data_IF_616345995221
#
_entry.id   IF_616345995221
#
_cell.length_a   1.000
_cell.length_b   1.000
_cell.length_c   1.000
_cell.angle_alpha   90.00
_cell.angle_beta   90.00
_cell.angle_gamma   90.00
#
_symmetry.space_group_name_H-M   'P 1'
#
loop_
_entity.id
_entity.type
_entity.pdbx_description
1 polymer ?
#
# COMPACT_ATOMS: atom_id res chain seq x y z
N UNK A 1 -5.22 35.56 -12.21
CA UNK A 1 -4.95 34.81 -13.68
C UNK A 1 -5.28 32.85 -13.29
N UNK A 2 -6.07 32.20 -13.70
CA UNK A 2 -6.12 30.86 -13.81
C UNK A 2 -5.43 30.38 -15.15
N UNK A 3 -4.51 29.75 -14.87
CA UNK A 3 -3.77 28.86 -15.91
C UNK A 3 -4.58 27.54 -16.60
N UNK A 4 -5.64 28.47 -17.80
CA UNK A 4 -6.20 26.76 -18.05
C UNK A 4 -5.27 26.38 -18.88
N UNK A 5 -4.84 25.13 -18.23
CA UNK A 5 -4.09 24.11 -18.97
C UNK A 5 -5.06 23.45 -19.88
N UNK A 6 -5.64 23.30 -21.24
CA UNK A 6 -6.56 23.35 -22.08
C UNK A 6 -4.88 22.41 -22.63
N UNK A 7 -4.01 21.39 -22.62
CA UNK A 7 -3.33 20.79 -23.22
C UNK A 7 -3.76 20.46 -24.48
N UNK A 8 -4.02 20.66 -25.15
CA UNK A 8 -4.15 20.32 -27.16
C UNK A 8 -3.41 19.23 -27.24
N UNK A 9 -3.50 18.75 -26.90
CA UNK A 9 -2.28 17.32 -27.78
C UNK A 9 -2.45 17.34 -29.33
N UNK A 10 -1.52 17.11 -30.01
CA UNK A 10 -1.50 17.06 -31.24
C UNK A 10 -2.21 15.33 -31.61
N UNK A 11 -2.89 15.57 -32.56
CA UNK A 11 -3.79 14.15 -33.08
C UNK A 11 -2.34 13.20 -33.67
N UNK A 12 -1.44 13.23 -33.73
CA UNK A 12 -0.22 12.08 -34.11
C UNK A 12 0.36 12.14 -33.39
N UNK A 13 0.78 12.80 -31.71
CA UNK A 13 1.66 12.38 -31.06
C UNK A 13 1.08 11.16 -30.04
N UNK A 14 2.03 10.10 -30.21
CA UNK A 14 2.20 8.52 -29.65
C UNK A 14 1.73 8.59 -28.62
N UNK A 15 0.09 8.47 -27.88
CA UNK A 15 -0.15 8.61 -26.83
C UNK A 15 0.69 7.15 -26.10
N UNK A 16 1.47 7.80 -24.99
CA UNK A 16 1.90 6.40 -24.11
C UNK A 16 0.92 5.64 -23.78
N UNK A 17 0.95 4.43 -24.57
CA UNK A 17 -0.33 3.68 -24.69
C UNK A 17 -0.06 3.19 -23.44
N UNK A 18 -1.21 3.81 -22.19
CA UNK A 18 -1.55 3.19 -20.55
C UNK A 18 -1.47 1.51 -21.07
N UNK A 19 -1.05 0.83 -20.73
CA UNK A 19 -0.93 -0.29 -20.50
C UNK A 19 -1.68 -0.67 -19.04
N UNK A 20 -2.26 -1.47 -18.74
CA UNK A 20 -2.82 -1.67 -17.60
C UNK A 20 -1.88 -2.66 -16.72
N UNK A 21 -0.86 -1.51 -16.73
CA UNK A 21 0.39 -2.34 -15.20
C UNK A 21 -0.08 -1.61 -14.16
N UNK A 22 0.78 -2.23 -13.38
CA UNK A 22 -0.02 -2.36 -11.49
C UNK A 22 1.42 -0.96 -11.91
N UNK A 23 0.94 0.20 -11.04
CA UNK A 23 1.48 1.35 -11.11
C UNK A 23 2.81 1.11 -9.78
N UNK A 24 2.68 0.36 -8.80
CA UNK A 24 3.63 -0.35 -8.21
C UNK A 24 4.48 -0.87 -8.33
N UNK A 25 4.35 -1.69 -9.31
CA UNK A 25 5.36 -2.70 -10.53
C UNK A 25 6.82 -2.01 -10.56
N UNK A 26 7.14 -1.12 -10.44
CA UNK A 26 8.45 0.05 -10.53
C UNK A 26 8.59 -0.27 -9.64
N UNK A 27 7.89 -0.13 -8.18
CA UNK A 27 8.63 -0.08 -6.67
C UNK A 27 9.08 -1.35 -6.05
N UNK A 28 8.81 -2.68 -6.59
CA UNK A 28 8.93 -4.16 -6.36
C UNK A 28 10.18 -4.32 -6.97
N UNK A 29 10.78 -3.44 -8.03
CA UNK A 29 12.35 -3.74 -8.15
C UNK A 29 13.14 -3.32 -7.88
N UNK A 30 13.10 -2.23 -7.09
CA UNK A 30 14.47 -1.34 -6.17
C UNK A 30 14.78 -2.51 -5.11
N UNK A 31 16.05 -3.49 -5.06
CA UNK A 31 16.51 -4.05 -4.48
C UNK A 31 17.39 -2.65 -3.41
N UNK A 32 17.21 -2.81 -2.37
CA UNK A 32 17.42 -1.72 -1.47
C UNK A 32 19.28 -1.93 -1.79
N UNK A 33 19.71 -0.68 -2.09
CA UNK A 33 21.08 -0.68 -2.24
C UNK A 33 21.67 0.94 -2.38
N UNK A 34 21.43 1.79 -1.01
CA UNK A 34 22.67 2.71 -0.84
C UNK A 34 22.88 2.87 0.65
N UNK A 35 23.65 1.89 0.86
CA UNK A 35 24.72 2.00 2.02
C UNK A 35 25.48 3.14 2.17
N UNK A 36 25.38 3.79 2.45
CA UNK A 36 26.00 5.71 2.52
C UNK A 36 27.37 5.04 4.16
N UNK A 37 28.64 4.79 3.67
CA UNK A 37 29.15 4.36 4.86
C UNK A 37 30.19 5.48 4.30
N UNK A 38 29.92 6.58 6.10
CA UNK A 38 31.09 7.54 6.15
C UNK A 38 30.98 8.05 7.52
N UNK A 39 31.92 7.09 8.53
CA UNK A 39 32.41 7.40 10.00
C UNK A 39 31.69 8.40 10.76
N UNK A 40 31.47 7.59 12.08
CA UNK A 40 31.71 8.25 13.38
C UNK A 40 31.94 6.76 14.37
N UNK A 41 32.88 6.67 15.17
CA UNK A 41 32.98 5.79 15.92
C UNK A 41 32.48 5.46 17.47
N UNK A 42 31.82 4.57 18.48
CA UNK A 42 32.05 3.92 19.13
C UNK A 42 31.00 4.63 20.78
N UNK A 43 29.86 5.57 19.99
CA UNK A 43 29.16 5.62 21.03
C UNK A 43 27.67 5.03 20.94
N UNK A 44 27.24 4.15 19.70
CA UNK A 44 26.37 3.87 18.73
C UNK A 44 25.83 2.59 19.48
N UNK A 45 26.39 1.52 20.60
CA UNK A 45 26.04 0.25 21.17
C UNK A 45 25.32 0.78 22.39
N UNK A 46 26.08 1.53 23.50
CA UNK A 46 24.84 2.18 24.71
C UNK A 46 23.74 2.47 23.91
N UNK A 47 23.82 3.44 23.30
CA UNK A 47 22.16 4.08 22.88
C UNK A 47 20.85 2.59 22.28
N UNK A 48 22.12 1.89 21.30
CA UNK A 48 20.84 0.59 21.22
C UNK A 48 20.61 -0.39 22.07
N UNK A 49 21.70 -0.69 23.43
CA UNK A 49 21.12 -1.09 24.62
C UNK A 49 20.01 -0.71 25.15
N UNK A 50 19.86 0.48 25.42
CA UNK A 50 18.79 0.95 26.39
C UNK A 50 17.72 1.04 24.94
N UNK A 51 17.65 1.52 23.87
CA UNK A 51 16.26 1.55 23.26
C UNK A 51 15.79 -0.25 22.92
N UNK A 52 16.69 -0.88 22.96
CA UNK A 52 16.49 -2.37 23.19
C UNK A 52 15.64 -2.90 23.93
N UNK A 53 16.26 -2.46 25.13
CA UNK A 53 15.60 -3.09 26.69
C UNK A 53 14.03 -2.13 27.02
N UNK A 54 14.23 -0.55 26.37
CA UNK A 54 12.94 0.06 26.48
C UNK A 54 11.24 -0.78 25.60
N UNK A 55 11.77 -1.52 24.42
CA UNK A 55 11.20 -1.68 23.60
C UNK A 55 10.70 -3.28 24.22
N UNK A 56 11.88 -4.20 24.78
CA UNK A 56 11.26 -5.39 25.43
C UNK A 56 10.46 -4.62 26.04
N UNK A 57 10.77 -3.64 27.84
CA UNK A 57 10.18 -3.77 28.64
C UNK A 57 8.17 -3.12 28.19
N UNK A 58 7.90 -2.63 26.94
CA UNK A 58 7.06 -2.57 26.44
C UNK A 58 6.34 -3.39 25.68
N UNK A 59 6.89 -4.34 24.95
CA UNK A 59 6.50 -5.13 24.81
C UNK A 59 5.91 -6.09 25.75
N UNK A 60 6.52 -6.22 26.50
CA UNK A 60 6.38 -7.29 27.96
C UNK A 60 4.76 -6.89 28.55
N UNK A 61 4.78 -5.50 28.92
CA UNK A 61 3.80 -4.88 29.24
C UNK A 61 2.32 -4.85 28.46
N UNK A 62 2.64 -5.10 26.83
CA UNK A 62 1.52 -4.96 26.05
C UNK A 62 0.78 -6.54 26.04
N UNK A 63 2.07 -7.47 25.69
CA UNK A 63 1.66 -8.86 25.24
C UNK A 63 2.13 -9.91 25.51
N UNK A 64 2.87 -9.89 26.55
CA UNK A 64 2.77 -11.06 28.00
C UNK A 64 1.74 -11.75 28.49
N UNK A 65 1.34 -11.04 29.25
CA UNK A 65 -0.21 -11.20 29.71
C UNK A 65 -0.96 -12.29 29.28
N UNK A 66 -1.72 -13.28 29.62
CA UNK A 66 -2.96 -13.97 28.92
C UNK A 66 -3.85 -13.04 28.25
N UNK A 67 -4.10 -12.02 29.27
CA UNK A 67 -5.80 -11.27 28.85
C UNK A 67 -4.93 -9.94 28.17
N UNK A 68 -3.47 -9.74 27.75
CA UNK A 68 -3.39 -9.00 26.93
C UNK A 68 -4.00 -8.24 25.88
N UNK A 69 -5.41 -8.68 25.55
CA UNK A 69 -6.13 -8.15 24.81
C UNK A 69 -7.25 -7.02 25.55
N UNK A 70 -7.14 -7.40 26.50
CA UNK A 70 -7.70 -6.48 27.66
C UNK A 70 -7.08 -5.47 27.98
N UNK A 71 -5.79 -5.67 28.44
CA UNK A 71 -4.57 -4.63 28.41
C UNK A 71 -4.56 -3.45 27.37
N UNK A 72 -4.36 -4.14 26.21
CA UNK A 72 -4.50 -3.09 25.22
C UNK A 72 -5.35 -2.41 25.22
N UNK A 73 -6.39 -3.05 24.78
CA UNK A 73 -7.94 -2.39 25.02
C UNK A 73 -7.91 -1.20 26.05
N UNK A 74 -7.97 -1.57 27.10
CA UNK A 74 -7.64 -0.40 27.97
C UNK A 74 -7.09 1.23 27.64
N UNK A 75 -5.37 0.38 27.50
CA UNK A 75 -4.22 1.50 27.20
C UNK A 75 -5.01 2.57 25.97
N UNK A 76 -5.64 1.81 24.94
CA UNK A 76 -6.29 2.22 23.95
C UNK A 76 -6.95 3.37 23.91
N UNK A 77 -8.62 3.25 24.99
CA UNK A 77 -9.31 3.69 25.68
C UNK A 77 -8.59 5.10 26.42
N UNK A 78 -7.71 4.74 27.10
CA UNK A 78 -6.64 5.78 28.11
C UNK A 78 -6.11 6.45 26.80
N UNK A 79 -5.86 6.31 25.64
CA UNK A 79 -4.98 7.40 25.04
C UNK A 79 -3.58 7.01 25.15
N UNK A 80 -3.31 5.71 25.84
CA UNK A 80 -1.82 5.32 25.93
C UNK A 80 -0.63 4.95 24.66
N UNK A 81 -1.75 4.65 23.58
CA UNK A 81 -1.18 3.70 22.89
C UNK A 81 -0.62 5.12 21.71
N UNK A 82 -0.97 6.60 21.72
CA UNK A 82 -0.70 7.33 20.47
C UNK A 82 1.25 7.45 20.36
N UNK A 83 1.77 7.43 21.55
CA UNK A 83 3.73 7.56 21.83
C UNK A 83 3.43 5.62 21.25
N UNK A 84 3.05 4.64 21.73
CA UNK A 84 3.38 3.17 21.22
C UNK A 84 3.82 2.71 19.99
N UNK A 85 5.55 2.51 20.35
CA UNK A 85 5.81 1.50 19.07
C UNK A 85 5.48 0.75 18.57
N UNK A 86 4.35 0.28 19.28
CA UNK A 86 3.78 -0.89 18.50
C UNK A 86 2.25 -0.69 18.90
N UNK A 87 1.93 0.48 18.20
CA UNK A 87 0.03 0.89 17.89
C UNK A 87 0.31 0.53 16.39
N UNK A 88 0.90 0.06 15.58
CA UNK A 88 0.56 -1.04 14.43
C UNK A 88 0.01 -1.85 14.75
N UNK A 89 0.54 -2.96 16.12
CA UNK A 89 0.15 -4.36 15.92
C UNK A 89 -1.17 -3.91 16.54
N UNK A 90 -1.01 -3.28 17.54
CA UNK A 90 -2.51 -2.65 18.63
C UNK A 90 -3.87 -2.41 17.54
N UNK A 91 -3.26 -1.81 16.49
CA UNK A 91 -4.54 -1.54 15.47
C UNK A 91 -4.80 -2.65 14.47
N UNK A 92 -3.90 -3.49 14.13
CA UNK A 92 -3.99 -4.87 13.66
C UNK A 92 -4.73 -5.90 14.90
N UNK A 93 -4.59 -5.82 15.70
CA UNK A 93 -5.73 -6.26 16.67
C UNK A 93 -6.84 -5.84 16.73
N UNK A 94 -7.17 -4.42 16.56
CA UNK A 94 -8.27 -3.89 17.01
C UNK A 94 -9.59 -4.04 15.69
N UNK A 95 -8.85 -3.74 14.34
CA UNK A 95 -9.41 -3.90 13.11
C UNK A 95 -9.67 -5.53 13.01
N UNK A 96 -9.25 -6.62 13.78
CA UNK A 96 -9.08 -8.21 13.69
C UNK A 96 -8.32 -8.65 12.13
N UNK A 97 -7.83 -7.73 12.17
CA UNK A 97 -6.46 -8.16 10.65
C UNK A 97 -5.68 -9.40 11.35
N UNK A 98 -5.01 -9.51 12.94
CA UNK A 98 -4.04 -10.07 13.64
C UNK A 98 -5.40 -11.14 14.09
N UNK A 99 -5.36 -12.32 14.43
CA UNK A 99 -6.10 -13.09 15.79
C UNK A 99 -5.49 -13.13 16.84
N UNK A 100 -6.12 -13.62 18.29
CA UNK A 100 -5.87 -13.69 19.11
C UNK A 100 -4.95 -14.13 19.79
N UNK A 101 -4.69 -15.35 19.14
CA UNK A 101 -3.14 -16.57 18.91
C UNK A 101 -1.87 -15.97 18.47
N UNK A 102 -1.39 -15.39 19.31
CA UNK A 102 0.29 -14.76 18.95
C UNK A 102 0.90 -15.57 17.94
N UNK A 103 0.85 -16.89 17.64
CA UNK A 103 1.56 -18.04 17.29
C UNK A 103 1.37 -17.70 15.95
N UNK A 104 0.03 -17.29 15.45
CA UNK A 104 -0.67 -17.37 13.93
C UNK A 104 -0.24 -16.15 13.53
N UNK A 105 0.01 -15.20 13.59
CA UNK A 105 0.41 -13.81 13.57
C UNK A 105 0.99 -13.78 12.32
N UNK A 106 2.20 -14.39 12.16
CA UNK A 106 2.81 -14.45 10.99
C UNK A 106 2.68 -15.15 9.73
N UNK A 107 1.90 -16.35 9.56
CA UNK A 107 1.05 -16.99 8.98
C UNK A 107 -0.26 -16.76 8.26
N UNK A 108 -0.82 -15.69 9.13
CA UNK A 108 -1.86 -14.52 8.84
C UNK A 108 -1.49 -13.88 7.97
N UNK A 109 -0.30 -13.27 8.44
CA UNK A 109 0.27 -11.82 7.26
C UNK A 109 0.43 -12.12 6.06
N UNK A 110 0.95 -13.07 6.20
CA UNK A 110 1.70 -13.97 5.03
C UNK A 110 1.00 -14.70 3.99
N UNK A 111 -0.56 -14.73 4.33
CA UNK A 111 -2.03 -15.64 4.31
C UNK A 111 -2.46 -13.90 3.42
N UNK A 112 -2.68 -13.12 4.41
CA UNK A 112 -3.42 -11.83 4.00
C UNK A 112 -2.78 -10.93 2.88
N UNK A 113 -1.36 -11.55 2.62
CA UNK A 113 -0.54 -10.64 1.56
C UNK A 113 -0.66 -11.50 0.30
N UNK A 114 -0.60 -12.67 0.42
CA UNK A 114 -1.08 -13.20 -0.53
C UNK A 114 -2.04 -13.24 -1.42
N UNK A 115 -2.96 -13.36 -0.50
CA UNK A 115 -5.03 -12.83 -1.02
C UNK A 115 -4.14 -11.60 -1.50
N UNK A 116 -4.03 -10.68 -0.54
CA UNK A 116 -4.07 -8.99 -1.59
C UNK A 116 -3.49 -9.16 -2.80
N UNK A 117 -1.99 -9.80 -2.96
CA UNK A 117 -1.66 -9.60 -4.55
C UNK A 117 -2.37 -10.18 -5.98
N UNK A 118 -3.18 -11.71 -5.16
CA UNK A 118 -3.88 -12.12 -5.79
C UNK A 118 -5.33 -11.23 -6.39
N UNK A 119 -5.80 -10.53 -5.50
CA UNK A 119 -6.71 -9.61 -5.75
C UNK A 119 -5.93 -8.80 -6.26
N UNK A 120 -4.98 -8.22 -6.15
CA UNK A 120 -4.54 -7.45 -7.34
C UNK A 120 -4.47 -7.50 -8.77
N UNK A 121 -4.00 -9.04 -9.13
CA UNK A 121 -3.67 -9.32 -10.34
C UNK A 121 -5.01 -9.55 -10.98
N UNK A 122 -6.29 -9.84 -10.42
CA UNK A 122 -7.57 -10.14 -11.14
C UNK A 122 -8.20 -8.47 -11.40
N UNK A 123 -8.05 -7.37 -10.96
CA UNK A 123 -8.17 -6.46 -11.00
C UNK A 123 -7.69 -5.56 -11.64
N UNK A 124 -6.64 -6.00 -11.97
CA UNK A 124 -5.27 -4.96 -12.71
C UNK A 124 -5.63 -5.46 -14.33
N UNK A 125 -6.70 -5.18 -14.71
CA UNK A 125 -6.78 -5.83 -16.26
C UNK A 125 -6.05 -5.37 -17.36
N UNK A 126 -5.49 -6.18 -18.03
CA UNK A 126 -4.54 -5.66 -19.03
C UNK A 126 -4.76 -6.21 -20.54
N UNK A 127 -6.11 -5.95 -21.14
CA UNK A 127 -6.51 -6.58 -22.22
C UNK A 127 -5.62 -6.77 -23.20
N UNK A 128 -4.15 -6.40 -23.30
CA UNK A 128 -3.20 -6.96 -24.05
C UNK A 128 -2.14 -8.05 -23.62
N UNK A 129 -2.39 -8.26 -22.17
CA UNK A 129 -1.29 -9.30 -21.71
C UNK A 129 -2.30 -10.54 -22.56
N UNK A 130 -3.23 -10.60 -22.90
CA UNK A 130 -3.98 -12.30 -23.16
C UNK A 130 -3.36 -12.70 -24.51
N UNK A 131 -2.85 -13.17 -24.56
CA UNK A 131 -2.44 -13.69 -25.40
C UNK A 131 -2.80 -15.04 -26.20
N UNK A 132 -3.75 -15.49 -27.44
CA UNK A 132 -4.76 -16.65 -27.67
C UNK A 132 -6.08 -16.22 -28.64
N UNK A 133 -6.67 -17.02 -29.00
CA UNK A 133 -7.79 -16.91 -29.86
C UNK A 133 -8.91 -15.88 -28.47
N UNK A 134 -9.27 -15.03 -28.87
CA UNK A 134 -10.12 -14.18 -27.94
C UNK A 134 -11.22 -13.98 -29.19
N UNK A 135 -12.41 -14.69 -28.94
CA UNK A 135 -13.37 -13.19 -30.04
C UNK A 135 -13.43 -11.90 -29.76
N UNK A 136 -12.86 -12.04 -31.26
CA UNK A 136 -12.90 -10.17 -31.43
C UNK A 136 -13.88 -9.36 -31.42
N UNK A 137 -14.91 -9.82 -31.83
CA UNK A 137 -16.44 -9.32 -31.47
C UNK A 137 -16.57 -8.68 -30.35
N UNK A 138 -16.59 -9.80 -29.19
CA UNK A 138 -16.47 -9.19 -27.68
C UNK A 138 -15.41 -8.38 -27.01
N UNK A 139 -14.26 -8.81 -27.56
CA UNK A 139 -12.53 -8.35 -27.49
C UNK A 139 -11.75 -7.27 -27.94
N UNK A 140 -12.68 -6.16 -28.14
CA UNK A 140 -12.21 -5.21 -29.07
C UNK A 140 -12.29 -3.90 -28.29
N UNK A 141 -11.33 -2.69 -28.58
CA UNK A 141 -10.99 -1.49 -28.13
C UNK A 141 -12.66 -0.61 -27.74
N UNK A 142 -13.60 -0.83 -28.46
CA UNK A 142 -14.33 -0.27 -28.83
C UNK A 142 -15.83 -1.44 -28.69
N UNK A 143 -15.84 -2.19 -27.83
CA UNK A 143 -16.54 -3.50 -27.31
C UNK A 143 -17.41 -2.57 -25.79
N UNK A 144 -18.38 -2.76 -25.87
CA UNK A 144 -19.83 -2.25 -25.19
C UNK A 144 -19.94 -3.47 -24.00
N UNK A 145 -19.55 -4.41 -24.18
CA UNK A 145 -19.99 -5.59 -23.73
C UNK A 145 -19.39 -6.25 -22.30
N UNK A 146 -19.97 -6.74 -21.56
CA UNK A 146 -19.46 -6.89 -20.26
C UNK A 146 -18.67 -7.73 -19.70
N UNK A 147 -18.47 -8.76 -21.06
CA UNK A 147 -17.24 -10.07 -20.69
C UNK A 147 -15.76 -9.48 -21.61
N UNK A 148 -16.21 -8.37 -21.82
CA UNK A 148 -15.14 -7.08 -22.72
C UNK A 148 -14.26 -7.04 -21.84
N UNK A 149 -12.69 -7.23 -22.49
CA UNK A 149 -11.34 -6.69 -21.25
C UNK A 149 -11.39 -5.52 -21.41
N UNK A 150 -11.41 -5.23 -22.98
CA UNK A 150 -11.38 -3.63 -23.00
C UNK A 150 -12.34 -2.92 -22.75
N UNK A 151 -13.63 -2.88 -22.20
CA UNK A 151 -14.67 -2.46 -21.85
C UNK A 151 -14.37 -2.60 -19.90
N UNK A 152 -14.04 -3.55 -19.28
CA UNK A 152 -13.48 -3.47 -18.09
C UNK A 152 -12.20 -2.46 -17.85
N UNK A 153 -11.19 -2.25 -18.61
CA UNK A 153 -9.83 -1.57 -18.66
C UNK A 153 -10.47 0.04 -18.67
N UNK A 154 -11.07 0.57 -19.59
CA UNK A 154 -11.50 1.54 -19.41
C UNK A 154 -12.26 2.16 -18.22
N UNK A 155 -13.14 1.31 -17.66
CA UNK A 155 -14.27 1.44 -16.78
C UNK A 155 -12.77 1.68 -15.55
N UNK A 156 -12.12 0.27 -15.27
CA UNK A 156 -11.15 0.69 -14.37
C UNK A 156 -10.32 1.72 -14.38
N UNK A 157 -9.82 2.30 -15.65
CA UNK A 157 -9.03 3.39 -15.67
C UNK A 157 -9.97 4.94 -15.18
N UNK A 158 -11.01 5.04 -15.63
CA UNK A 158 -11.99 6.16 -15.29
C UNK A 158 -12.34 6.11 -13.84
N UNK A 159 -12.73 5.06 -12.78
CA UNK A 159 -12.00 4.66 -11.70
C UNK A 159 -10.72 5.54 -10.81
N UNK A 160 -9.98 4.78 -11.43
CA UNK A 160 -8.81 5.32 -10.97
C UNK A 160 -8.50 6.71 -10.94
N UNK A 161 -8.90 7.13 -12.40
CA UNK A 161 -8.66 8.85 -12.28
C UNK A 161 -9.59 9.62 -11.28
N UNK A 162 -10.66 9.09 -10.99
CA UNK A 162 -11.30 9.35 -9.76
C UNK A 162 -10.74 9.36 -8.63
N UNK A 163 -9.94 8.09 -8.03
CA UNK A 163 -9.41 8.35 -6.91
C UNK A 163 -7.96 8.60 -6.91
N UNK A 164 -7.56 9.10 -8.31
CA UNK A 164 -6.14 9.68 -8.07
C UNK A 164 -6.58 11.09 -7.45
N UNK A 165 -7.62 11.74 -8.26
CA UNK A 165 -7.84 13.14 -7.72
C UNK A 165 -8.50 13.49 -6.54
N UNK A 166 -8.94 12.64 -5.57
CA UNK A 166 -9.12 12.55 -4.01
C UNK A 166 -8.19 12.31 -3.56
N UNK A 167 -6.53 11.70 -3.88
CA UNK A 167 -5.87 11.03 -3.52
C UNK A 167 -5.06 12.64 -3.46
N UNK A 168 -4.66 13.22 -4.77
CA UNK A 168 -4.16 14.09 -5.00
C UNK A 168 -4.39 15.47 -3.83
N UNK A 169 -5.72 15.46 -3.39
CA UNK A 169 -6.80 16.73 -2.78
C UNK A 169 -6.39 16.07 -0.99
N UNK A 170 -5.83 15.12 -0.86
CA UNK A 170 -6.13 14.31 0.87
C UNK A 170 -4.80 15.00 1.22
N UNK A 171 -5.15 16.10 2.86
CA UNK A 171 -3.71 16.49 3.28
C UNK A 171 -2.96 17.28 2.82
N UNK A 172 -2.87 18.37 1.44
CA UNK A 172 -2.34 18.98 0.61
C UNK A 172 -1.75 19.56 1.45
N UNK A 173 -1.56 19.94 2.90
CA UNK A 173 -0.80 20.64 3.88
C UNK A 173 0.28 19.77 4.16
N UNK A 174 0.14 18.49 4.83
CA UNK A 174 1.28 17.78 4.92
C UNK A 174 2.44 16.57 4.22
N UNK A 175 3.78 17.22 4.18
CA UNK A 175 4.56 17.27 3.70
C UNK A 175 4.61 15.36 3.14
N UNK A 176 4.27 14.47 4.08
CA UNK A 176 3.93 12.92 4.04
C UNK A 176 3.12 12.90 3.14
N UNK A 177 2.44 13.32 2.23
CA UNK A 177 0.78 13.14 1.73
C UNK A 177 1.76 13.63 0.04
N UNK A 178 2.37 14.85 -0.20
CA UNK A 178 3.15 15.44 -1.31
C UNK A 178 3.84 14.40 -1.69
N UNK A 179 4.78 13.30 -1.23
CA UNK A 179 5.91 12.49 -1.66
C UNK A 179 4.90 11.64 -2.74
N UNK A 180 5.74 11.46 -3.87
CA UNK A 180 5.26 10.68 -5.00
C UNK A 180 5.21 9.07 -4.77
N UNK A 181 6.05 8.47 -3.64
CA UNK A 181 6.43 7.07 -3.16
C UNK A 181 4.54 7.20 -2.50
N UNK A 182 4.28 7.88 -2.28
CA UNK A 182 3.07 7.80 -1.38
C UNK A 182 1.67 8.67 -1.81
N UNK A 183 1.77 8.74 -2.95
CA UNK A 183 0.80 8.98 -3.81
C UNK A 183 0.44 8.22 -5.28
#
# INVERSE_FOLDING_TARGET
>A
MYHSLSETRHPLQPEEQEVGIDPLSSYSNKSGGDSNKNGRRTSSTLDSEGTFNSYRKEWEELFVNNNYLATIRQKGINGQLRSSRFRSICWKLFLCVLPQDKSQWISRIEELRAWYSNIKEIHITNPRKVVGQQDLMINNPLSQDEGSLWNKFFQDKELRSMIEQDVKRTFPEMQFFQQENVR
#
